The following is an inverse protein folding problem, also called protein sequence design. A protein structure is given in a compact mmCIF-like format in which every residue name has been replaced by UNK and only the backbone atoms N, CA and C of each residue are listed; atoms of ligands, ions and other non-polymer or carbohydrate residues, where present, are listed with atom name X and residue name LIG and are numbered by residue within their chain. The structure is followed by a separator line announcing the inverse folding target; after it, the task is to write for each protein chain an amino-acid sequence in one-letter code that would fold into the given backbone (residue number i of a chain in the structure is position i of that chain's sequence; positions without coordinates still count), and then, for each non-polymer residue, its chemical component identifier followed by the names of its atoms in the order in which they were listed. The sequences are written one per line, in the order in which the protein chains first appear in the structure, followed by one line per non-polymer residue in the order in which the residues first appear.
data_IF_200828625897
#
_entry.id   IF_200828625897
#
_cell.length_a   1.000
_cell.length_b   1.000
_cell.length_c   1.000
_cell.angle_alpha   90.00
_cell.angle_beta   90.00
_cell.angle_gamma   90.00
#
_symmetry.space_group_name_H-M   'P 1'
#
loop_
_entity.id
_entity.type
_entity.pdbx_description
1 polymer ?
#
# COMPACT_ATOMS: atom_id res chain seq x y z
N UNK A 1 15.79 -9.19 -17.71
CA UNK A 1 15.26 -9.49 -17.01
C UNK A 1 14.31 -8.01 -17.01
N UNK A 2 12.59 -8.22 -16.63
CA UNK A 2 11.44 -7.33 -16.86
C UNK A 2 12.05 -5.80 -16.02
N UNK A 3 11.36 -5.11 -16.45
CA UNK A 3 11.37 -3.59 -16.59
C UNK A 3 10.70 -3.49 -15.52
N UNK A 4 11.35 -2.93 -14.35
CA UNK A 4 11.17 -2.48 -12.83
C UNK A 4 11.96 -3.21 -11.65
N UNK A 5 12.89 -4.28 -12.15
CA UNK A 5 13.57 -5.07 -10.87
C UNK A 5 14.60 -4.31 -10.79
N UNK A 6 14.91 -3.42 -8.97
CA UNK A 6 16.45 -2.44 -9.43
C UNK A 6 16.99 -3.94 -8.55
N UNK A 7 17.34 -4.80 -7.97
CA UNK A 7 17.67 -5.30 -7.15
C UNK A 7 16.71 -6.82 -6.86
N UNK A 8 17.53 -7.81 -7.00
CA UNK A 8 17.63 -9.44 -6.60
C UNK A 8 18.78 -10.12 -5.91
N UNK A 9 17.53 -11.04 -4.78
CA UNK A 9 18.27 -12.10 -3.88
C UNK A 9 18.85 -13.40 -4.78
N UNK A 10 20.15 -14.03 -4.53
CA UNK A 10 20.37 -15.42 -4.66
C UNK A 10 20.01 -15.62 -4.17
N UNK A 11 18.83 -16.92 -4.42
CA UNK A 11 18.67 -18.04 -3.74
C UNK A 11 19.42 -19.52 -4.09
N UNK A 12 19.60 -19.23 -5.32
CA UNK A 12 20.86 -20.90 -5.46
C UNK A 12 21.40 -20.54 -6.84
N UNK A 13 22.75 -21.14 -6.64
CA UNK A 13 23.33 -21.44 -8.05
C UNK A 13 23.56 -22.75 -8.07
N UNK A 14 22.75 -23.22 -9.33
CA UNK A 14 23.00 -24.41 -10.45
C UNK A 14 23.97 -24.78 -10.69
N UNK A 15 25.03 -24.27 -10.62
CA UNK A 15 26.53 -25.04 -10.99
C UNK A 15 27.65 -24.19 -10.36
N UNK A 16 28.65 -25.08 -9.69
CA UNK A 16 29.97 -24.83 -8.87
C UNK A 16 30.61 -24.25 -9.96
N UNK A 17 31.81 -23.52 -9.18
CA UNK A 17 32.65 -23.13 -9.59
C UNK A 17 33.81 -24.29 -9.88
N UNK A 18 34.06 -23.83 -11.49
CA UNK A 18 34.92 -24.63 -12.56
C UNK A 18 34.02 -25.71 -13.22
N UNK A 19 32.75 -25.33 -13.22
CA UNK A 19 31.88 -26.21 -14.05
C UNK A 19 31.98 -25.43 -15.45
N UNK A 20 31.44 -26.07 -16.57
CA UNK A 20 31.15 -25.73 -17.93
C UNK A 20 29.45 -25.99 -18.04
N UNK A 21 29.34 -24.69 -18.39
CA UNK A 21 28.11 -24.29 -18.97
C UNK A 21 27.78 -23.84 -19.92
N UNK A 22 26.20 -23.69 -20.94
CA UNK A 22 26.23 -23.92 -22.30
C UNK A 22 25.26 -22.24 -22.62
N UNK A 23 25.20 -21.71 -23.43
CA UNK A 23 24.78 -20.78 -23.96
C UNK A 23 23.03 -21.06 -23.43
N UNK A 24 22.11 -20.25 -22.76
CA UNK A 24 21.22 -20.44 -22.37
C UNK A 24 20.36 -21.44 -21.23
N UNK A 25 21.59 -22.04 -20.67
CA UNK A 25 21.42 -23.01 -19.52
C UNK A 25 20.99 -21.86 -17.94
N UNK A 26 20.59 -22.34 -17.58
CA UNK A 26 20.22 -21.21 -16.24
C UNK A 26 20.94 -21.66 -15.21
N UNK A 27 21.76 -20.40 -14.64
CA UNK A 27 23.21 -20.63 -13.91
C UNK A 27 22.92 -20.11 -12.30
N UNK A 28 21.87 -19.83 -12.06
CA UNK A 28 21.51 -18.84 -10.63
C UNK A 28 20.02 -18.49 -10.33
N UNK A 29 19.31 -19.20 -9.78
CA UNK A 29 18.10 -18.71 -9.23
C UNK A 29 18.11 -17.44 -8.26
N UNK A 30 16.94 -16.62 -8.92
CA UNK A 30 17.25 -15.33 -7.94
C UNK A 30 16.37 -14.87 -7.59
N UNK A 31 15.57 -14.31 -6.31
CA UNK A 31 14.32 -13.98 -5.89
C UNK A 31 14.48 -12.08 -6.53
N UNK A 32 13.03 -11.84 -6.67
CA UNK A 32 13.22 -10.50 -6.82
C UNK A 32 11.92 -10.46 -6.03
N UNK A 33 11.39 -8.88 -6.37
CA UNK A 33 10.44 -8.48 -5.22
C UNK A 33 8.94 -9.28 -5.61
N UNK A 34 8.64 -9.37 -6.71
CA UNK A 34 7.73 -10.56 -7.24
C UNK A 34 7.49 -11.43 -8.01
N UNK A 35 8.63 -12.36 -7.85
CA UNK A 35 8.82 -13.37 -8.97
C UNK A 35 10.29 -14.17 -8.65
N UNK A 36 10.45 -15.49 -8.19
CA UNK A 36 11.62 -16.29 -8.56
C UNK A 36 11.52 -16.17 -9.78
N UNK A 37 12.87 -15.98 -10.29
CA UNK A 37 13.60 -16.59 -11.56
C UNK A 37 14.69 -17.23 -12.46
N UNK A 38 14.69 -17.97 -12.86
CA UNK A 38 16.14 -18.38 -12.86
C UNK A 38 16.68 -17.69 -13.94
N UNK A 39 18.31 -17.36 -14.10
CA UNK A 39 18.86 -16.65 -15.21
C UNK A 39 19.77 -17.35 -15.98
N UNK A 40 19.38 -17.22 -17.36
CA UNK A 40 20.09 -17.67 -18.22
C UNK A 40 21.33 -17.43 -18.49
N UNK A 41 22.85 -18.30 -18.68
CA UNK A 41 23.80 -17.67 -19.50
C UNK A 41 24.18 -16.96 -20.88
N UNK A 42 24.55 -15.87 -20.90
CA UNK A 42 24.39 -15.29 -22.73
C UNK A 42 25.31 -15.93 -23.12
N UNK A 43 26.51 -16.89 -22.76
CA UNK A 43 27.27 -17.49 -23.34
C UNK A 43 28.18 -18.40 -22.87
N UNK A 44 28.14 -19.39 -23.46
CA UNK A 44 28.69 -20.84 -23.12
C UNK A 44 30.28 -20.60 -22.59
N UNK A 45 30.68 -21.34 -21.48
CA UNK A 45 32.21 -21.14 -21.10
C UNK A 45 31.94 -21.87 -19.84
N UNK A 46 33.26 -21.78 -18.74
CA UNK A 46 33.75 -21.93 -17.99
C UNK A 46 33.43 -21.28 -16.33
N UNK A 47 32.80 -21.68 -15.61
CA UNK A 47 32.82 -20.72 -14.55
C UNK A 47 33.72 -20.53 -13.64
N UNK A 48 34.38 -19.16 -13.61
CA UNK A 48 36.13 -19.44 -12.92
C UNK A 48 35.65 -18.92 -11.35
N UNK A 49 34.92 -18.32 -11.06
CA UNK A 49 34.70 -17.59 -9.81
C UNK A 49 32.84 -16.66 -9.68
N UNK A 50 32.81 -16.77 -8.63
CA UNK A 50 30.96 -16.81 -7.63
C UNK A 50 31.04 -15.36 -7.20
N UNK A 51 30.93 -14.08 -7.63
CA UNK A 51 31.38 -13.31 -6.75
C UNK A 51 30.39 -13.26 -6.01
N UNK A 52 29.34 -13.20 -5.82
CA UNK A 52 28.26 -13.38 -5.11
C UNK A 52 27.83 -14.35 -4.66
N UNK A 53 27.70 -14.88 -3.21
CA UNK A 53 26.95 -15.78 -2.86
C UNK A 53 25.66 -16.37 -2.35
N UNK A 54 24.87 -17.16 -1.79
CA UNK A 54 23.68 -17.41 -1.45
C UNK A 54 23.55 -16.85 -0.89
N UNK A 55 21.92 -16.40 -0.73
CA UNK A 55 21.49 -15.28 0.49
C UNK A 55 21.37 -13.58 0.21
N UNK A 56 23.01 -13.06 -0.76
CA UNK A 56 23.29 -12.24 -1.22
C UNK A 56 22.54 -11.29 -1.96
N UNK A 57 22.42 -9.83 -1.79
CA UNK A 57 21.60 -9.08 -3.25
C UNK A 57 22.88 -8.31 -4.22
N UNK A 58 22.25 -8.84 -4.97
CA UNK A 58 22.59 -8.16 -6.53
C UNK A 58 22.05 -7.24 -7.38
N UNK A 59 22.68 -6.10 -7.60
CA UNK A 59 22.10 -4.85 -8.25
C UNK A 59 21.89 -5.03 -9.72
N UNK A 60 21.27 -4.50 -10.55
CA UNK A 60 21.18 -4.39 -11.82
C UNK A 60 22.21 -4.09 -12.23
N UNK A 61 23.18 -4.74 -13.23
CA UNK A 61 24.36 -4.51 -13.61
C UNK A 61 25.76 -4.44 -13.06
N UNK A 62 25.41 -5.35 -11.88
CA UNK A 62 26.49 -5.89 -11.18
C UNK A 62 26.61 -7.23 -11.28
N UNK A 63 28.10 -7.40 -11.33
CA UNK A 63 28.77 -8.56 -12.08
C UNK A 63 28.30 -9.36 -10.47
N UNK A 64 27.69 -10.95 -11.05
CA UNK A 64 27.49 -11.88 -10.13
C UNK A 64 28.30 -13.26 -10.26
N UNK A 65 29.32 -13.38 -11.78
CA UNK A 65 30.36 -14.48 -11.82
C UNK A 65 31.30 -14.26 -12.61
N UNK A 66 32.24 -14.70 -13.15
CA UNK A 66 33.25 -14.34 -13.87
C UNK A 66 33.15 -15.53 -14.66
N UNK A 67 33.24 -15.89 -15.87
CA UNK A 67 33.43 -16.75 -16.78
C UNK A 67 34.33 -16.83 -17.52
N UNK A 68 35.08 -17.92 -17.71
CA UNK A 68 36.05 -18.05 -19.22
C UNK A 68 35.27 -18.84 -20.53
N UNK A 69 35.45 -17.85 -21.64
CA UNK A 69 34.58 -18.01 -22.66
C UNK A 69 36.20 -18.90 -23.24
N UNK A 70 35.57 -20.25 -24.11
CA UNK A 70 36.18 -20.45 -24.75
C UNK A 70 36.47 -20.03 -26.60
N UNK A 71 37.24 -19.13 -26.57
CA UNK A 71 37.49 -18.26 -27.81
C UNK A 71 38.26 -17.02 -27.64
N UNK A 72 38.99 -17.13 -28.43
CA UNK A 72 40.23 -15.81 -28.52
C UNK A 72 39.94 -14.30 -28.05
N UNK A 73 40.99 -14.02 -27.79
CA UNK A 73 41.12 -12.80 -26.34
C UNK A 73 41.19 -11.38 -27.68
N UNK A 74 40.29 -10.34 -26.20
CA UNK A 74 40.14 -9.43 -27.24
C UNK A 74 40.02 -8.36 -26.25
N UNK A 75 41.19 -7.77 -25.88
CA UNK A 75 41.41 -6.73 -24.73
C UNK A 75 40.13 -5.42 -24.77
N UNK A 76 40.37 -5.33 -23.36
CA UNK A 76 39.44 -3.73 -22.09
C UNK A 76 39.32 -2.72 -23.22
N UNK A 77 38.96 -2.07 -23.28
CA UNK A 77 38.42 -0.81 -23.58
C UNK A 77 37.45 -0.35 -22.78
N UNK A 78 37.81 0.83 -21.13
CA UNK A 78 36.84 1.72 -20.93
C UNK A 78 36.46 2.90 -21.92
N UNK A 79 35.28 3.33 -21.63
CA UNK A 79 34.77 4.83 -21.44
C UNK A 79 33.38 4.90 -21.88
N UNK A 80 32.95 5.73 -21.23
CA UNK A 80 31.41 6.00 -21.04
C UNK A 80 30.65 6.85 -22.63
N UNK A 81 29.88 6.69 -22.93
CA UNK A 81 29.19 7.36 -24.37
C UNK A 81 27.25 7.96 -23.83
N UNK A 82 27.82 9.46 -23.98
CA UNK A 82 25.99 9.93 -23.55
C UNK A 82 24.81 9.01 -24.65
N UNK A 83 23.69 9.57 -24.39
CA UNK A 83 22.63 8.89 -25.35
C UNK A 83 22.52 10.37 -26.53
N UNK A 84 21.99 9.58 -27.52
CA UNK A 84 21.45 9.88 -28.61
C UNK A 84 20.26 9.59 -28.80
N UNK A 85 19.40 10.65 -29.23
CA UNK A 85 17.77 10.20 -29.92
C UNK A 85 18.03 9.48 -30.72
N UNK A 86 16.45 8.64 -30.64
CA UNK A 86 16.17 7.88 -31.85
C UNK A 86 14.55 8.23 -32.08
N UNK A 87 14.87 8.38 -33.58
CA UNK A 87 13.13 8.77 -33.84
C UNK A 87 12.21 7.58 -33.93
N UNK A 88 10.55 8.02 -34.15
CA UNK A 88 9.58 7.10 -34.52
C UNK A 88 9.71 5.94 -34.71
N UNK A 89 9.20 4.89 -34.17
CA UNK A 89 8.52 3.72 -35.17
C UNK A 89 7.29 2.77 -34.38
N UNK A 90 6.42 3.60 -35.26
CA UNK A 90 5.15 2.83 -35.08
C UNK A 90 5.12 1.34 -35.30
N UNK A 91 4.13 0.50 -34.18
CA UNK A 91 4.39 -0.71 -34.14
C UNK A 91 2.90 -1.01 -33.89
N UNK A 92 2.34 -1.69 -34.40
CA UNK A 92 1.08 -2.00 -34.41
C UNK A 92 0.46 -3.25 -33.14
N UNK A 93 -0.61 -2.91 -32.89
CA UNK A 93 -1.10 -4.59 -31.84
C UNK A 93 -2.06 -5.34 -32.32
N UNK A 94 -1.68 -6.00 -32.33
CA UNK A 94 -2.40 -7.39 -32.46
C UNK A 94 -3.90 -7.46 -31.71
N UNK A 95 -5.25 -6.72 -32.02
CA UNK A 95 -6.37 -7.29 -31.22
C UNK A 95 -6.43 -8.80 -31.30
N UNK A 96 -6.46 -9.16 -29.75
CA UNK A 96 -6.77 -10.85 -29.34
C UNK A 96 -8.11 -10.70 -29.56
N UNK A 97 -8.77 -12.11 -29.89
CA UNK A 97 -10.29 -12.38 -29.94
C UNK A 97 -10.74 -12.95 -29.38
N UNK A 98 -12.19 -12.97 -28.96
CA UNK A 98 -13.12 -12.60 -28.19
C UNK A 98 -13.30 -14.26 -27.53
N UNK A 99 -12.56 -15.26 -28.02
CA UNK A 99 -12.69 -16.65 -27.16
C UNK A 99 -11.34 -16.87 -26.76
N UNK A 100 -10.41 -16.03 -26.57
CA UNK A 100 -9.02 -16.37 -25.69
C UNK A 100 -9.85 -15.78 -23.93
N UNK A 101 -10.56 -14.80 -24.28
CA UNK A 101 -11.25 -14.47 -22.82
C UNK A 101 -11.35 -15.38 -21.81
N UNK A 102 -12.32 -16.42 -22.64
CA UNK A 102 -13.34 -17.15 -21.62
C UNK A 102 -12.55 -18.13 -21.14
N UNK A 103 -11.27 -18.67 -21.25
CA UNK A 103 -10.62 -19.76 -20.76
C UNK A 103 -10.05 -19.43 -19.10
N UNK A 104 -9.96 -17.94 -18.95
CA UNK A 104 -9.56 -17.45 -17.78
C UNK A 104 -10.43 -17.49 -16.30
N UNK A 105 -11.84 -17.72 -16.67
CA UNK A 105 -12.46 -17.68 -15.28
C UNK A 105 -13.18 -19.19 -15.25
N UNK A 106 -12.15 -19.78 -14.36
CA UNK A 106 -12.51 -20.29 -13.33
C UNK A 106 -11.73 -20.48 -11.99
N UNK A 107 -13.03 -20.15 -10.84
CA UNK A 107 -12.02 -20.17 -9.43
C UNK A 107 -11.40 -20.79 -8.80
N UNK A 108 -10.23 -20.52 -8.48
CA UNK A 108 -9.23 -21.86 -7.60
C UNK A 108 -9.87 -21.51 -5.97
N UNK A 109 -10.34 -22.57 -5.52
CA UNK A 109 -10.45 -22.81 -4.30
C UNK A 109 -9.30 -23.09 -3.46
N UNK A 110 -9.37 -22.31 -2.14
CA UNK A 110 -8.72 -21.76 -1.66
C UNK A 110 -9.03 -23.02 -0.84
N UNK A 111 -7.08 -24.02 -0.89
CA UNK A 111 -7.05 -24.75 0.12
C UNK A 111 -5.51 -24.70 0.86
N UNK A 112 -5.68 -24.76 2.39
CA UNK A 112 -4.31 -24.90 3.09
C UNK A 112 -3.16 -25.26 2.96
N UNK A 113 -2.34 -24.57 2.29
CA UNK A 113 -0.80 -25.05 2.08
C UNK A 113 -0.43 -25.56 3.53
N UNK A 114 -0.20 -26.83 3.81
CA UNK A 114 0.39 -27.49 4.95
C UNK A 114 1.79 -27.58 4.24
N UNK A 115 2.96 -26.89 4.21
CA UNK A 115 4.37 -27.14 3.76
C UNK A 115 5.09 -28.36 4.59
N UNK A 116 5.63 -28.83 3.99
CA UNK A 116 6.37 -30.50 4.44
C UNK A 116 7.60 -30.04 4.33
N UNK A 117 8.97 -29.43 5.41
CA UNK A 117 10.14 -29.58 5.15
C UNK A 117 10.56 -30.50 5.75
N UNK A 118 11.54 -31.47 5.35
CA UNK A 118 12.13 -32.50 5.98
C UNK A 118 12.68 -33.42 4.93
N UNK A 119 13.74 -34.60 5.62
CA UNK A 119 14.64 -35.10 4.97
C UNK A 119 13.23 -36.54 4.11
N UNK A 120 12.28 -37.05 3.72
CA UNK A 120 11.35 -37.35 3.20
C UNK A 120 11.29 -37.34 1.70
N UNK A 121 11.93 -37.74 0.95
CA UNK A 121 11.47 -37.92 -0.58
C UNK A 121 9.92 -38.48 -0.86
N UNK A 122 9.20 -37.47 -0.65
CA UNK A 122 7.98 -37.86 -1.47
C UNK A 122 7.62 -37.30 -2.66
N UNK A 123 6.90 -38.96 -3.62
CA UNK A 123 6.81 -38.35 -4.68
C UNK A 123 5.24 -36.85 -4.73
N UNK A 124 5.34 -36.67 -6.14
CA UNK A 124 4.11 -35.40 -5.88
C UNK A 124 2.63 -35.99 -5.52
N UNK A 125 2.17 -37.29 -5.66
CA UNK A 125 0.99 -37.77 -5.94
C UNK A 125 1.26 -38.07 -4.35
N UNK A 126 1.77 -38.77 -3.54
CA UNK A 126 2.15 -39.14 -2.57
C UNK A 126 1.86 -37.87 -1.42
N UNK A 127 2.49 -36.66 -1.67
CA UNK A 127 2.34 -35.33 -1.18
C UNK A 127 1.19 -34.46 -1.53
N UNK A 128 -0.20 -35.38 -2.48
CA UNK A 128 -1.42 -34.40 -2.62
C UNK A 128 -2.40 -35.03 -1.99
N UNK A 129 -1.93 -36.61 -1.48
CA UNK A 129 -2.82 -37.66 -1.01
C UNK A 129 -2.65 -36.91 0.63
N UNK A 130 -1.36 -37.08 1.03
CA UNK A 130 -1.04 -36.65 2.79
C UNK A 130 -1.69 -35.42 2.64
N UNK A 131 -2.11 -34.54 2.18
CA UNK A 131 -2.48 -32.72 2.30
C UNK A 131 -3.82 -32.93 2.05
N UNK A 132 -4.35 -34.04 1.35
CA UNK A 132 -6.03 -34.05 1.31
C UNK A 132 -6.32 -34.84 2.38
N UNK A 133 -5.94 -35.61 2.71
CA UNK A 133 -6.00 -36.48 4.00
C UNK A 133 -5.96 -36.41 5.68
N UNK A 134 -4.68 -35.06 5.41
CA UNK A 134 -4.26 -34.11 6.88
C UNK A 134 -3.67 -34.98 7.68
N UNK A 135 -2.59 -35.55 6.98
CA UNK A 135 -1.81 -36.93 7.19
C UNK A 135 -0.36 -35.91 7.77
N UNK A 136 0.27 -35.67 9.13
CA UNK A 136 0.86 -34.83 9.57
C UNK A 136 2.77 -35.41 9.14
N UNK A 137 3.32 -34.53 8.98
CA UNK A 137 5.09 -35.16 8.96
C UNK A 137 5.53 -36.09 9.69
N UNK A 138 4.72 -35.74 11.07
CA UNK A 138 5.45 -36.98 12.08
C UNK A 138 4.99 -38.72 11.99
N UNK A 139 3.17 -38.68 11.46
CA UNK A 139 2.35 -39.63 11.05
C UNK A 139 3.17 -40.64 9.32
N UNK A 140 3.36 -39.58 8.53
CA UNK A 140 4.79 -39.89 7.56
C UNK A 140 6.25 -40.60 7.83
N UNK A 141 6.33 -39.97 8.64
CA UNK A 141 7.74 -41.26 9.26
C UNK A 141 7.27 -42.43 9.59
N UNK A 142 6.07 -42.32 10.45
CA UNK A 142 5.82 -43.44 10.82
C UNK A 142 5.53 -44.67 9.59
N UNK A 143 5.09 -44.21 8.62
CA UNK A 143 4.86 -45.50 7.47
C UNK A 143 5.97 -45.87 6.64
N UNK A 144 6.08 -47.18 6.30
CA UNK A 144 7.74 -47.80 6.12
C UNK A 144 6.94 -47.92 4.85
N UNK A 145 7.81 -47.18 4.03
CA UNK A 145 8.03 -47.43 2.69
C UNK A 145 8.38 -49.26 2.05
N UNK A 146 7.58 -49.21 0.64
CA UNK A 146 8.10 -50.48 0.22
C UNK A 146 8.64 -50.23 -1.16
N UNK A 147 8.42 -48.92 -1.62
CA UNK A 147 9.45 -48.53 -2.84
C UNK A 147 10.69 -48.37 -3.23
N UNK A 148 11.47 -48.39 -4.15
CA UNK A 148 12.93 -48.09 -4.69
C UNK A 148 13.41 -46.95 -3.40
N UNK A 149 14.57 -47.37 -2.64
CA UNK A 149 15.55 -46.84 -1.48
C UNK A 149 14.30 -46.59 -0.69
N UNK A 150 13.22 -47.51 -0.38
CA UNK A 150 12.45 -47.36 1.15
C UNK A 150 11.50 -46.05 1.12
N UNK A 151 11.15 -45.43 -0.44
CA UNK A 151 10.02 -44.61 -0.82
C UNK A 151 8.81 -45.20 -0.50
N UNK A 152 8.05 -44.11 0.14
CA UNK A 152 6.13 -44.10 0.28
C UNK A 152 5.82 -44.10 -0.41
N UNK A 153 5.31 -45.16 -1.27
CA UNK A 153 3.75 -45.33 -2.53
C UNK A 153 2.49 -45.05 -2.04
N UNK A 154 1.51 -45.26 -2.91
CA UNK A 154 0.46 -44.67 -2.78
C UNK A 154 -0.45 -45.72 -1.87
N UNK A 155 0.17 -47.18 -2.46
CA UNK A 155 -0.28 -48.16 -1.50
C UNK A 155 0.01 -47.77 0.06
N UNK A 156 0.91 -47.50 0.47
CA UNK A 156 1.46 -47.67 1.86
C UNK A 156 1.04 -46.39 2.32
N UNK A 157 -0.04 -45.40 1.93
CA UNK A 157 -0.94 -43.92 2.11
C UNK A 157 -2.28 -44.55 2.47
N UNK A 158 -2.73 -45.77 1.68
CA UNK A 158 -4.39 -46.07 1.41
C UNK A 158 -4.22 -47.28 2.55
N UNK A 159 -3.07 -47.77 2.78
CA UNK A 159 -3.20 -48.89 3.93
C UNK A 159 -3.21 -48.21 5.20
N UNK A 160 -2.28 -47.25 5.04
CA UNK A 160 -1.98 -46.57 6.51
C UNK A 160 -3.62 -45.65 6.99
N UNK A 161 -4.25 -44.92 5.98
CA UNK A 161 -5.55 -44.65 6.24
C UNK A 161 -6.88 -45.62 6.48
N UNK A 162 -6.87 -46.84 6.30
CA UNK A 162 -7.28 -47.86 6.47
C UNK A 162 -7.37 -48.33 8.16
N UNK A 163 -5.87 -48.55 8.47
CA UNK A 163 -5.62 -49.31 9.79
C UNK A 163 -5.72 -47.97 10.88
N UNK A 164 -6.12 -46.62 10.09
CA UNK A 164 -6.25 -45.12 10.90
C UNK A 164 -7.41 -45.28 11.94
N UNK A 165 -8.80 -46.30 11.07
CA UNK A 165 -9.91 -45.91 11.09
C UNK A 165 -10.12 -46.82 12.78
N UNK A 166 -9.23 -47.70 12.80
CA UNK A 166 -9.60 -48.65 13.93
C UNK A 166 -8.95 -48.49 15.47
N UNK A 167 -8.05 -47.69 15.18
CA UNK A 167 -7.67 -46.93 16.87
C UNK A 167 -8.02 -45.84 17.63
N UNK A 168 -9.26 -45.73 18.05
CA UNK A 168 -9.90 -44.70 18.98
C UNK A 168 -8.94 -45.07 20.17
N UNK A 169 -8.04 -43.56 21.20
CA UNK A 169 -7.39 -43.75 22.23
C UNK A 169 -7.93 -44.14 22.87
N UNK A 170 -7.12 -45.05 24.04
CA UNK A 170 -7.78 -45.36 25.34
C UNK A 170 -7.13 -43.94 26.30
N UNK A 171 -8.04 -43.95 26.79
CA UNK A 171 -7.93 -42.77 27.90
C UNK A 171 -6.67 -43.26 28.56
N UNK A 172 -5.57 -42.53 29.02
CA UNK A 172 -3.88 -42.47 29.44
C UNK A 172 -4.42 -41.35 30.93
N UNK A 173 -4.23 -41.91 31.69
CA UNK A 173 -4.13 -41.02 33.31
C UNK A 173 -3.67 -40.14 33.17
N UNK A 174 -3.62 -38.74 33.98
CA UNK A 174 -3.27 -37.83 34.18
C UNK A 174 -1.91 -37.95 34.83
N UNK A 175 -0.83 -36.92 34.13
CA UNK A 175 0.33 -37.22 34.42
C UNK A 175 0.34 -35.78 35.74
N UNK A 176 0.64 -35.67 36.78
CA UNK A 176 1.02 -34.67 37.61
C UNK A 176 1.71 -33.15 37.06
N UNK A 177 1.09 -32.26 37.53
CA UNK A 177 1.02 -30.83 37.24
C UNK A 177 2.91 -29.95 37.06
N UNK A 178 3.48 -30.17 36.03
CA UNK A 178 4.82 -29.51 35.96
C UNK A 178 4.78 -28.03 35.74
N UNK A 179 5.28 -27.37 36.71
CA UNK A 179 5.01 -25.69 36.43
C UNK A 179 4.93 -24.74 35.39
N UNK A 180 3.66 -24.15 35.41
CA UNK A 180 3.37 -23.38 34.17
C UNK A 180 4.11 -22.67 33.83
N UNK A 181 5.08 -22.90 32.41
CA UNK A 181 5.51 -21.65 31.45
C UNK A 181 4.39 -20.70 31.45
N UNK A 182 4.74 -19.38 32.33
CA UNK A 182 4.13 -18.28 32.47
C UNK A 182 4.65 -17.83 31.03
N UNK A 183 3.52 -17.70 30.26
CA UNK A 183 3.50 -17.24 29.13
C UNK A 183 4.27 -15.76 28.95
N UNK A 184 5.19 -15.94 27.73
CA UNK A 184 6.12 -14.60 27.79
C UNK A 184 5.14 -13.64 26.85
N UNK A 185 5.02 -12.33 27.56
CA UNK A 185 4.34 -11.38 27.95
C UNK A 185 5.26 -10.59 26.88
N UNK A 186 5.02 -10.48 25.86
CA UNK A 186 5.03 -9.77 24.38
C UNK A 186 6.50 -8.96 24.84
N UNK A 187 7.49 -8.89 24.64
CA UNK A 187 8.36 -7.96 24.65
C UNK A 187 8.38 -6.78 24.46
N UNK A 188 7.99 -5.46 25.87
CA UNK A 188 7.78 -4.07 25.78
C UNK A 188 8.69 -3.66 24.43
N UNK A 189 7.98 -2.67 23.31
CA UNK A 189 8.37 -2.44 22.12
C UNK A 189 9.87 -1.40 23.08
N UNK A 190 10.80 -1.09 21.77
CA UNK A 190 12.44 -0.71 22.31
C UNK A 190 11.92 0.50 22.55
N UNK A 191 12.12 0.84 23.71
CA UNK A 191 11.84 2.10 24.87
C UNK A 191 13.53 3.20 24.18
N UNK A 192 13.17 4.20 23.60
CA UNK A 192 14.06 5.01 22.90
C UNK A 192 15.03 5.34 23.70
N UNK A 193 16.18 4.96 24.14
CA UNK A 193 17.60 5.92 25.14
C UNK A 193 16.98 7.25 25.44
N UNK A 194 16.56 7.72 26.66
CA UNK A 194 16.94 8.75 26.78
C UNK A 194 17.57 9.90 26.37
N UNK A 195 17.00 10.83 25.63
CA UNK A 195 18.11 12.45 25.12
C UNK A 195 18.65 12.81 26.11
N UNK A 196 19.83 12.93 26.50
CA UNK A 196 20.98 13.82 27.25
C UNK A 196 20.53 15.40 27.45
N UNK A 197 19.94 15.56 28.13
CA UNK A 197 19.65 17.13 28.26
C UNK A 197 20.74 17.96 28.88
N UNK A 198 21.27 18.79 27.89
CA UNK A 198 22.65 19.46 27.99
C UNK A 198 22.29 20.57 28.71
N UNK A 199 23.50 21.85 29.35
CA UNK A 199 23.69 23.21 30.24
C UNK A 199 23.23 23.90 29.22
N UNK A 200 21.58 24.40 30.11
CA UNK A 200 21.25 25.18 29.04
C UNK A 200 19.57 25.08 28.33
N UNK A 201 19.72 23.68 28.28
CA UNK A 201 18.70 23.10 27.51
C UNK A 201 17.28 23.62 28.18
N UNK A 202 16.25 23.91 27.92
CA UNK A 202 14.87 23.81 28.94
C UNK A 202 13.61 22.73 28.68
N UNK A 203 13.62 21.83 29.37
CA UNK A 203 12.57 20.84 29.23
C UNK A 203 11.11 21.14 29.54
N UNK A 204 10.71 20.80 28.41
CA UNK A 204 9.04 21.16 28.61
C UNK A 204 8.35 20.07 28.17
N UNK A 205 7.18 19.75 29.68
CA UNK A 205 6.52 18.60 29.52
C UNK A 205 5.22 18.41 28.36
N UNK A 206 5.21 17.76 28.09
CA UNK A 206 4.10 17.70 27.08
C UNK A 206 2.33 17.59 28.39
N UNK A 207 1.51 18.28 27.90
CA UNK A 207 0.21 18.21 27.89
C UNK A 207 -0.24 17.33 27.97
N UNK A 208 -1.52 16.49 28.69
CA UNK A 208 -2.17 15.18 28.31
C UNK A 208 -2.48 15.03 26.64
N UNK A 209 -3.09 16.02 26.24
CA UNK A 209 -3.72 16.09 24.54
C UNK A 209 -2.49 15.37 24.07
N UNK A 210 -1.56 16.36 24.16
CA UNK A 210 -0.07 15.98 23.45
C UNK A 210 0.41 15.23 23.44
N UNK A 211 0.13 14.31 24.84
CA UNK A 211 0.59 12.92 24.65
C UNK A 211 -0.50 11.90 24.25
N UNK A 212 -2.22 12.53 24.30
CA UNK A 212 -2.91 11.08 23.30
C UNK A 212 -2.44 11.41 21.97
N UNK A 213 -2.43 12.97 21.37
CA UNK A 213 -2.19 13.11 20.04
C UNK A 213 -0.55 12.39 19.49
N UNK A 214 0.21 12.13 20.45
CA UNK A 214 1.58 11.98 20.26
C UNK A 214 1.34 10.20 20.05
N UNK A 215 1.32 9.61 20.50
CA UNK A 215 0.69 8.18 21.12
C UNK A 215 0.17 7.60 19.50
N UNK A 216 -1.40 8.53 19.46
CA UNK A 216 -1.81 8.46 18.24
C UNK A 216 -1.18 8.53 16.95
N UNK A 217 -0.53 9.10 16.63
CA UNK A 217 0.18 9.56 15.07
C UNK A 217 1.56 8.28 15.10
N UNK A 218 1.91 8.14 16.25
CA UNK A 218 3.17 7.07 16.28
C UNK A 218 2.55 5.55 15.95
N UNK A 219 1.50 5.27 16.52
CA UNK A 219 0.49 4.12 16.32
C UNK A 219 0.20 4.21 15.05
N UNK A 220 -0.21 4.95 14.15
CA UNK A 220 -0.99 5.25 13.14
C UNK A 220 0.52 4.67 11.98
N UNK A 221 1.09 5.37 12.44
CA UNK A 221 2.69 5.06 11.01
C UNK A 221 2.97 3.30 11.29
N UNK A 222 2.67 2.94 12.66
CA UNK A 222 2.96 1.56 12.72
C UNK A 222 2.28 0.81 12.22
N UNK A 223 1.20 0.85 12.29
CA UNK A 223 -0.38 0.05 11.73
C UNK A 223 -0.49 0.34 10.25
N UNK A 224 -0.53 1.80 10.30
CA UNK A 224 -0.94 1.27 8.16
C UNK A 224 0.60 2.44 7.79
N UNK A 225 1.29 1.06 6.77
CA UNK A 225 1.91 2.00 5.75
C UNK A 225 1.60 2.57 5.00
N UNK A 226 2.08 4.10 4.72
CA UNK A 226 1.68 5.27 4.12
C UNK A 226 1.78 5.69 3.41
N UNK A 227 1.33 5.48 1.81
CA UNK A 227 1.62 6.38 0.68
C UNK A 227 0.97 7.41 0.40
N UNK A 228 1.50 8.04 -0.05
CA UNK A 228 1.11 9.32 -1.10
C UNK A 228 0.61 9.80 -2.40
N UNK A 229 -0.38 9.95 -2.70
CA UNK A 229 -0.60 10.27 -4.27
C UNK A 229 -0.51 12.10 -4.19
N UNK A 230 0.12 12.75 -5.49
CA UNK A 230 -0.21 14.02 -5.43
C UNK A 230 -0.49 14.45 -6.79
N UNK A 231 -1.67 15.57 -6.78
CA UNK A 231 -2.17 16.04 -8.04
C UNK A 231 -2.35 17.40 -8.02
N UNK A 232 -1.67 17.94 -8.78
CA UNK A 232 -2.46 19.88 -8.98
C UNK A 232 -3.63 20.03 -9.71
N UNK A 233 -4.53 20.47 -9.16
CA UNK A 233 -6.04 20.97 -9.74
C UNK A 233 -6.21 21.90 -9.90
N UNK A 234 -6.67 22.29 -11.36
CA UNK A 234 -7.12 23.97 -11.53
C UNK A 234 -8.43 24.15 -11.10
N UNK A 235 -8.46 24.83 -10.36
CA UNK A 235 -9.39 25.40 -9.36
C UNK A 235 -10.21 26.82 -9.64
N UNK A 236 -9.55 27.29 -10.95
CA UNK A 236 -10.31 28.68 -11.44
C UNK A 236 -11.50 28.67 -11.41
N UNK A 237 -11.87 27.72 -12.06
CA UNK A 237 -13.59 27.44 -11.79
C UNK A 237 -14.52 27.60 -10.59
N UNK A 238 -13.99 27.10 -9.26
CA UNK A 238 -14.52 26.99 -8.01
C UNK A 238 -14.09 28.32 -7.45
N UNK A 239 -12.75 28.59 -7.07
CA UNK A 239 -12.74 30.36 -7.32
C UNK A 239 -13.61 31.90 -7.31
N UNK A 240 -13.44 31.27 -8.79
CA UNK A 240 -14.85 32.22 -9.37
C UNK A 240 -16.39 32.05 -9.38
N UNK A 241 -16.62 30.67 -9.05
CA UNK A 241 -17.81 30.43 -8.63
C UNK A 241 -18.12 31.33 -7.23
N UNK A 242 -17.41 30.68 -6.51
CA UNK A 242 -16.90 30.96 -4.89
C UNK A 242 -17.14 33.18 -4.80
N UNK A 243 -16.23 33.65 -5.68
CA UNK A 243 -15.98 34.95 -5.65
C UNK A 243 -17.65 35.45 -6.01
N UNK A 244 -18.11 34.93 -6.71
CA UNK A 244 -19.61 35.51 -7.16
C UNK A 244 -20.64 35.19 -6.20
N UNK A 245 -20.68 33.83 -5.30
CA UNK A 245 -21.73 33.69 -4.67
C UNK A 245 -21.34 34.11 -2.97
N UNK A 246 -20.47 34.22 -2.99
CA UNK A 246 -19.78 34.41 -1.26
C UNK A 246 -20.53 36.01 -0.40
N UNK A 247 -20.79 36.64 -0.94
CA UNK A 247 -21.39 37.95 -0.83
C UNK A 247 -22.77 38.20 -0.12
N UNK A 248 -23.45 37.18 -1.77
CA UNK A 248 -25.01 36.53 -1.65
C UNK A 248 -25.23 35.70 -0.72
N UNK A 249 -24.53 34.64 -0.28
CA UNK A 249 -24.82 33.82 0.60
C UNK A 249 -24.56 34.05 2.14
N UNK A 250 -24.13 35.15 2.71
CA UNK A 250 -23.70 35.47 3.44
C UNK A 250 -24.91 36.91 3.96
N UNK A 251 -25.36 37.59 3.31
CA UNK A 251 -26.66 38.10 3.36
C UNK A 251 -27.78 37.38 3.32
N UNK A 252 -27.81 36.26 2.42
CA UNK A 252 -29.10 35.09 3.10
C UNK A 252 -29.04 34.42 4.00
N UNK A 253 -27.53 33.68 4.41
CA UNK A 253 -27.33 32.90 5.39
C UNK A 253 -26.63 33.56 6.84
N UNK A 254 -26.45 34.90 6.59
CA UNK A 254 -25.55 35.06 8.31
C UNK A 254 -24.10 34.82 7.94
N UNK A 255 -23.97 33.68 6.96
CA UNK A 255 -22.94 33.03 6.85
C UNK A 255 -21.61 32.67 5.92
N UNK A 256 -20.31 32.75 6.52
CA UNK A 256 -19.30 33.10 5.52
C UNK A 256 -18.87 31.90 4.62
N UNK A 257 -19.09 31.81 3.33
CA UNK A 257 -18.77 30.66 2.55
C UNK A 257 -17.17 30.73 2.07
N UNK A 258 -17.00 29.21 2.80
CA UNK A 258 -15.73 29.56 2.66
C UNK A 258 -15.59 28.36 0.79
N UNK A 259 -13.87 27.73 0.95
CA UNK A 259 -13.70 26.55 -0.36
C UNK A 259 -14.01 25.25 0.10
N UNK A 260 -14.25 24.80 1.46
CA UNK A 260 -13.95 23.86 2.36
C UNK A 260 -15.83 22.87 2.06
N UNK A 261 -16.97 23.83 1.92
CA UNK A 261 -18.25 22.67 1.50
C UNK A 261 -17.80 22.25 -0.17
N UNK A 262 -17.46 23.18 -1.21
CA UNK A 262 -16.70 22.37 -2.29
C UNK A 262 -16.05 21.42 -2.03
N UNK A 263 -14.80 21.41 -1.37
CA UNK A 263 -13.77 20.67 -1.11
C UNK A 263 -14.16 19.20 -0.67
N UNK A 264 -15.07 19.57 0.70
CA UNK A 264 -16.20 17.88 1.15
C UNK A 264 -16.69 17.49 0.09
N UNK A 265 -17.85 18.32 -0.81
CA UNK A 265 -18.69 17.77 -1.67
C UNK A 265 -18.40 16.74 -2.75
N UNK A 266 -16.85 17.27 -2.75
CA UNK A 266 -16.25 16.43 -4.36
C UNK A 266 -15.77 15.73 -3.58
N UNK A 267 -15.15 15.08 -1.85
CA UNK A 267 -14.97 14.20 -1.55
C UNK A 267 -15.77 13.23 -1.49
N UNK A 268 -16.77 13.35 -1.46
CA UNK A 268 -18.27 12.79 -0.48
C UNK A 268 -18.52 12.34 -1.61
N UNK A 269 -18.35 13.12 -3.58
CA UNK A 269 -19.12 12.21 -4.59
C UNK A 269 -17.85 11.12 -4.83
N UNK A 270 -16.68 11.50 -4.86
CA UNK A 270 -15.47 10.52 -5.43
C UNK A 270 -16.08 8.99 -4.45
N UNK A 271 -16.39 9.53 -2.78
CA UNK A 271 -16.35 8.00 -2.36
C UNK A 271 -17.70 7.34 -2.11
N UNK A 272 -18.34 8.15 -3.09
CA UNK A 272 -19.67 7.07 -3.96
C UNK A 272 -19.64 6.45 -4.66
N UNK A 273 -18.64 6.98 -5.49
CA UNK A 273 -18.17 6.11 -6.66
C UNK A 273 -16.85 5.29 -6.40
N UNK A 274 -15.77 5.18 -5.34
CA UNK A 274 -14.96 4.87 -4.65
C UNK A 274 -14.94 4.04 -3.24
N UNK A 275 -16.10 3.56 -3.08
CA UNK A 275 -16.42 3.15 -1.45
C UNK A 275 -15.38 2.43 -1.03
N UNK A 276 -14.35 1.67 -1.00
CA UNK A 276 -13.22 0.80 -0.70
C UNK A 276 -12.26 1.98 -0.24
N UNK A 277 -12.58 3.10 -0.29
CA UNK A 277 -11.83 4.06 0.21
C UNK A 277 -12.37 4.64 1.98
N UNK A 278 -13.74 4.65 1.80
CA UNK A 278 -14.78 4.38 3.17
C UNK A 278 -14.86 2.89 3.98
N UNK A 279 -13.77 2.80 4.39
CA UNK A 279 -13.63 1.16 5.04
C UNK A 279 -12.59 1.77 6.18
N UNK A 280 -12.44 0.74 7.01
CA UNK A 280 -11.82 0.34 8.18
C UNK A 280 -10.86 -1.27 8.07
N UNK A 281 -9.82 -1.61 8.75
CA UNK A 281 -9.11 -2.49 8.88
C UNK A 281 -9.33 -3.05 10.26
N UNK A 282 -9.33 -4.43 10.18
CA UNK A 282 -9.56 -4.94 11.41
C UNK A 282 -8.95 -6.58 11.27
N UNK A 283 -7.88 -6.55 11.60
CA UNK A 283 -7.03 -7.60 11.37
C UNK A 283 -7.09 -8.33 9.75
N UNK A 284 -7.41 -9.11 9.41
CA UNK A 284 -7.57 -9.23 7.93
C UNK A 284 -8.88 -9.10 7.37
N UNK A 285 -9.85 -8.29 7.68
CA UNK A 285 -11.18 -8.05 7.52
C UNK A 285 -11.41 -6.49 7.10
N UNK A 286 -11.64 -5.93 6.29
CA UNK A 286 -12.36 -4.85 5.39
C UNK A 286 -13.85 -4.50 6.08
N UNK A 287 -13.79 -3.35 6.65
CA UNK A 287 -14.79 -3.20 7.01
C UNK A 287 -15.21 -2.33 6.65
N UNK A 288 -16.97 -2.10 5.30
CA UNK A 288 -17.03 -1.14 4.39
C UNK A 288 -17.75 0.05 5.65
N UNK A 289 -17.99 0.81 5.74
CA UNK A 289 -18.36 2.21 6.17
C UNK A 289 -19.95 2.46 5.30
N UNK A 290 -20.99 2.40 6.23
CA UNK A 290 -22.12 3.33 4.91
C UNK A 290 -22.42 4.01 5.12
N UNK A 291 -22.37 5.28 6.19
CA UNK A 291 -22.29 6.46 6.52
C UNK A 291 -20.93 7.25 5.82
N UNK A 292 -21.09 8.09 5.71
CA UNK A 292 -19.66 9.25 4.87
C UNK A 292 -19.95 10.16 6.01
N UNK A 293 -18.57 10.07 6.72
CA UNK A 293 -18.88 11.29 8.03
C UNK A 293 -17.02 11.78 7.91
N UNK A 294 -17.26 13.26 7.36
CA UNK A 294 -15.96 14.28 7.09
C UNK A 294 -15.53 14.49 8.52
N UNK A 295 -14.21 13.72 8.68
CA UNK A 295 -13.43 14.88 9.82
C UNK A 295 -12.64 15.91 9.11
N UNK A 296 -12.89 17.19 9.57
CA UNK A 296 -11.99 18.45 9.02
C UNK A 296 -11.29 18.67 10.62
N UNK A 297 -9.43 18.45 9.73
CA UNK A 297 -8.63 19.05 10.11
C UNK A 297 -8.84 20.76 10.50
N UNK A 298 -8.90 20.88 11.96
CA UNK A 298 -8.62 22.72 12.56
C UNK A 298 -8.04 22.58 13.64
N UNK A 299 -7.38 23.75 13.02
CA UNK A 299 -6.37 24.18 14.06
C UNK A 299 -6.64 25.11 15.08
N UNK A 300 -6.66 24.83 16.48
CA UNK A 300 -6.71 25.84 17.70
C UNK A 300 -5.82 26.84 17.79
N UNK A 301 -6.09 27.99 18.74
CA UNK A 301 -5.43 29.32 18.89
C UNK A 301 -3.91 28.79 19.81
N UNK A 302 -4.40 27.84 20.55
CA UNK A 302 -2.85 27.39 21.22
C UNK A 302 -2.17 26.16 20.72
N UNK A 303 -2.21 26.36 19.20
CA UNK A 303 -1.52 25.25 18.55
C UNK A 303 -1.59 23.72 18.48
N UNK A 304 -2.41 23.31 19.10
CA UNK A 304 -3.03 22.25 18.64
C UNK A 304 -3.74 22.08 17.96
N UNK A 305 -4.38 20.94 17.38
CA UNK A 305 -5.29 20.36 15.93
C UNK A 305 -5.96 19.92 16.23
N UNK A 306 -7.42 19.83 15.95
CA UNK A 306 -9.04 19.06 16.68
C UNK A 306 -9.07 18.31 15.35
N UNK A 307 -10.03 17.08 15.40
CA UNK A 307 -10.76 17.07 13.97
C UNK A 307 -12.29 16.89 14.29
N UNK A 308 -13.07 17.96 14.37
CA UNK A 308 -14.47 17.35 14.10
C UNK A 308 -15.05 16.70 13.21
N UNK A 309 -16.18 16.47 12.60
CA UNK A 309 -17.34 15.55 12.06
C UNK A 309 -18.08 15.60 11.86
N UNK A 310 -18.38 16.09 10.52
CA UNK A 310 -19.21 16.06 9.52
C UNK A 310 -20.22 14.87 9.32
N UNK A 311 -21.42 14.70 10.03
CA UNK A 311 -21.71 13.68 9.98
C UNK A 311 -22.68 13.43 8.85
N UNK A 312 -22.41 12.02 7.91
CA UNK A 312 -23.83 11.97 6.89
C UNK A 312 -23.72 12.78 5.79
N UNK A 313 -22.31 13.69 5.38
CA UNK A 313 -21.66 14.38 4.52
C UNK A 313 -22.49 14.16 3.41
N UNK A 314 -23.00 13.24 2.97
CA UNK A 314 -23.55 13.15 1.69
C UNK A 314 -25.08 13.33 1.21
N UNK A 315 -25.29 13.49 2.89
CA UNK A 315 -27.08 14.02 2.57
C UNK A 315 -27.26 15.17 2.82
N UNK A 316 -25.95 16.25 3.02
CA UNK A 316 -26.05 17.75 2.90
C UNK A 316 -25.99 18.11 1.67
N UNK A 317 -27.09 19.07 1.73
CA UNK A 317 -26.71 20.29 0.44
C UNK A 317 -25.70 21.70 0.59
N UNK A 318 -25.12 21.78 -0.59
CA UNK A 318 -23.70 22.84 -0.41
C UNK A 318 -23.71 23.62 0.83
N UNK A 319 -25.43 24.65 1.09
CA UNK A 319 -25.55 25.06 1.60
C UNK A 319 -25.90 24.56 3.43
N UNK A 320 -26.16 23.75 3.21
CA UNK A 320 -25.39 22.63 4.64
C UNK A 320 -24.59 22.53 5.28
N UNK A 321 -23.58 21.48 4.11
CA UNK A 321 -22.28 21.63 4.40
C UNK A 321 -21.96 22.85 5.06
N UNK A 322 -21.86 24.36 4.46
CA UNK A 322 -21.05 25.49 4.87
C UNK A 322 -21.72 26.02 5.85
N UNK A 323 -22.82 25.39 6.47
CA UNK A 323 -23.41 25.57 7.84
C UNK A 323 -22.34 24.67 8.68
N UNK A 324 -22.69 24.05 8.42
CA UNK A 324 -22.43 22.45 9.26
C UNK A 324 -20.62 22.87 9.61
N UNK A 325 -20.20 23.44 8.77
CA UNK A 325 -18.56 23.32 8.57
C UNK A 325 -18.16 24.49 9.74
N UNK A 326 -19.27 25.94 9.14
CA UNK A 326 -18.82 26.82 10.03
C UNK A 326 -18.96 26.80 11.65
N UNK A 327 -20.55 26.10 11.95
CA UNK A 327 -20.64 25.57 13.30
C UNK A 327 -19.41 24.86 14.13
N UNK A 328 -19.09 23.79 13.38
CA UNK A 328 -18.29 23.01 14.02
C UNK A 328 -16.60 23.48 14.41
N UNK A 329 -16.16 24.59 13.29
CA UNK A 329 -15.10 25.40 13.35
C UNK A 329 -15.27 26.25 14.38
N UNK A 330 -16.01 27.00 14.17
CA UNK A 330 -16.21 28.23 15.35
C UNK A 330 -16.30 27.18 17.13
N UNK A 331 -17.19 26.34 17.11
CA UNK A 331 -17.32 25.56 18.49
C UNK A 331 -15.76 24.92 19.07
N UNK A 332 -15.13 24.43 17.34
CA UNK A 332 -13.65 24.22 17.87
C UNK A 332 -12.65 25.43 18.31
N UNK A 333 -12.66 26.18 17.61
CA UNK A 333 -12.19 27.26 18.16
C UNK A 333 -12.57 28.09 19.51
N UNK A 334 -13.62 28.06 19.84
CA UNK A 334 -14.26 28.68 21.10
C UNK A 334 -14.34 27.09 22.24
N UNK A 335 -13.44 26.12 22.57
CA UNK A 335 -13.92 24.80 23.29
C UNK A 335 -14.90 24.42 23.50
N UNK A 336 -16.03 24.60 22.52
CA UNK A 336 -17.44 24.54 22.85
C UNK A 336 -17.54 23.25 21.88
N UNK A 337 -16.69 22.32 21.56
CA UNK A 337 -16.71 20.54 21.47
C UNK A 337 -17.77 19.77 22.16
N UNK A 338 -18.51 19.03 21.60
CA UNK A 338 -19.00 17.72 22.76
C UNK A 338 -17.99 16.51 21.95
N UNK A 339 -17.87 15.47 22.79
CA UNK A 339 -17.40 14.44 22.38
C UNK A 339 -17.67 13.77 21.37
N UNK A 340 -19.19 13.59 20.95
CA UNK A 340 -19.53 13.31 19.97
C UNK A 340 -19.37 13.79 18.17
N UNK A 341 -19.09 15.14 18.76
CA UNK A 341 -18.64 15.93 17.62
C UNK A 341 -17.15 15.34 17.08
N UNK A 342 -16.30 14.59 17.76
CA UNK A 342 -15.15 14.44 17.31
C UNK A 342 -14.81 13.07 16.80
N UNK A 343 -15.90 12.06 16.86
CA UNK A 343 -15.79 10.68 16.68
C UNK A 343 -17.04 10.55 15.32
N UNK A 344 -16.21 9.41 14.90
CA UNK A 344 -17.01 8.36 14.14
C UNK A 344 -16.71 9.05 12.39
N UNK A 345 -15.53 10.05 12.45
CA UNK A 345 -15.10 10.24 10.93
C UNK A 345 -14.87 8.86 10.20
N UNK A 346 -15.10 8.87 8.64
CA UNK A 346 -14.62 7.57 8.04
C UNK A 346 -13.87 7.95 7.24
N UNK A 347 -13.41 9.37 7.11
CA UNK A 347 -12.03 9.67 5.71
C UNK A 347 -11.87 11.30 6.98
N UNK A 348 -11.02 12.29 6.44
CA UNK A 348 -10.60 13.62 6.94
C UNK A 348 -10.22 14.08 5.84
N UNK A 349 -10.37 15.07 5.99
CA UNK A 349 -9.56 16.12 5.03
C UNK A 349 -8.91 17.29 5.74
N UNK A 350 -7.77 17.36 5.55
CA UNK A 350 -6.97 18.13 6.29
C UNK A 350 -6.58 19.96 5.39
N UNK A 351 -6.97 20.91 5.72
CA UNK A 351 -6.34 22.39 4.71
C UNK A 351 -5.15 22.91 5.38
N UNK A 352 -4.01 22.36 4.70
CA UNK A 352 -2.65 22.98 4.96
C UNK A 352 -2.36 24.00 4.21
N UNK A 353 -3.31 24.75 3.55
CA UNK A 353 -3.05 26.18 2.57
C UNK A 353 -3.39 27.17 3.48
N UNK A 354 -3.92 26.74 4.79
CA UNK A 354 -4.45 27.82 5.35
C UNK A 354 -3.17 28.25 5.82
N UNK A 355 -1.79 28.03 6.31
CA UNK A 355 -1.07 28.39 6.48
C UNK A 355 -0.02 28.66 5.15
N UNK A 356 -0.06 29.00 3.69
CA UNK A 356 0.81 28.95 3.01
C UNK A 356 1.39 28.00 2.35
N UNK A 357 1.29 26.09 3.20
CA UNK A 357 2.11 25.28 2.16
C UNK A 357 1.07 24.91 1.29
N UNK A 358 2.44 24.43 -0.04
CA UNK A 358 1.44 24.25 -1.18
C UNK A 358 1.29 22.85 -1.17
N UNK A 359 1.77 21.95 -0.09
CA UNK A 359 1.65 20.58 -0.36
C UNK A 359 2.01 19.76 1.04
N UNK A 360 1.04 18.78 1.65
CA UNK A 360 1.56 18.03 2.65
C UNK A 360 1.58 16.35 2.45
N UNK A 361 2.15 15.31 3.51
CA UNK A 361 2.03 14.26 3.70
C UNK A 361 1.20 13.93 5.12
N UNK A 362 0.26 13.90 4.84
CA UNK A 362 -0.56 13.81 6.27
C UNK A 362 -0.63 12.73 6.76
N UNK A 363 -0.55 12.20 8.40
CA UNK A 363 -0.95 10.86 8.61
C UNK A 363 -2.16 10.59 8.96
N UNK A 364 -2.60 9.56 8.75
CA UNK A 364 -4.47 9.04 8.65
C UNK A 364 -4.50 8.65 10.29
N UNK A 365 -5.74 9.40 10.20
CA UNK A 365 -6.54 8.90 11.81
C UNK A 365 -7.35 7.74 12.02
N UNK A 366 -6.47 6.85 13.06
CA UNK A 366 -6.83 5.82 12.85
C UNK A 366 -8.22 6.06 13.44
N UNK A 367 -9.57 4.99 13.19
CA UNK A 367 -8.99 3.30 12.48
C UNK A 367 -9.47 3.97 10.70
N UNK A 368 -9.45 4.90 10.25
CA UNK A 368 -9.63 5.31 8.79
C UNK A 368 -8.38 4.97 8.29
N UNK A 369 -8.01 4.63 6.75
CA UNK A 369 -7.66 4.59 5.76
C UNK A 369 -6.73 5.34 4.65
N UNK A 370 -7.68 6.52 4.76
CA UNK A 370 -7.12 7.71 4.17
C UNK A 370 -7.49 9.17 4.74
N UNK A 371 -6.76 9.74 4.00
CA UNK A 371 -6.63 11.74 4.19
C UNK A 371 -6.14 12.44 3.36
N UNK A 372 -7.39 13.65 3.02
CA UNK A 372 -6.48 14.53 1.68
C UNK A 372 -5.99 15.48 2.76
N UNK A 373 -4.80 15.92 2.17
CA UNK A 373 -4.51 17.29 2.18
C UNK A 373 -4.71 18.38 0.94
N UNK A 374 -5.29 19.60 1.50
CA UNK A 374 -5.89 20.74 0.21
C UNK A 374 -4.70 21.89 0.87
N UNK A 375 -3.60 21.66 -0.75
CA UNK A 375 -2.91 23.32 -0.36
C UNK A 375 -3.17 24.36 -0.79
N UNK A 376 -2.36 25.56 -0.45
CA UNK A 376 -2.74 26.88 -0.65
C UNK A 376 -3.55 26.54 -2.43
N UNK A 377 -4.41 27.99 -2.27
CA UNK A 377 -4.39 28.18 -4.06
C UNK A 377 -3.76 29.02 -4.05
N UNK A 378 -2.72 28.78 -5.55
CA UNK A 378 -1.65 30.13 -5.85
C UNK A 378 -2.12 30.69 -7.49
N UNK A 379 -2.19 31.48 -7.92
CA UNK A 379 -2.07 32.37 -9.60
C UNK A 379 -0.84 31.33 -9.57
N UNK A 380 -0.94 30.97 -11.18
CA UNK A 380 0.38 30.77 -11.74
C UNK A 380 0.25 30.85 -13.21
N UNK A 381 0.72 30.78 -14.50
CA UNK A 381 0.79 30.44 -15.27
C UNK A 381 0.65 29.43 -15.73
N UNK A 382 -0.42 28.31 -17.07
CA UNK A 382 -0.81 27.19 -16.95
C UNK A 382 -1.34 27.34 -18.39
N UNK A 383 -0.81 25.99 -19.27
CA UNK A 383 -1.60 25.93 -20.32
C UNK A 383 -2.78 25.73 -20.76
N UNK A 384 -3.39 25.97 -21.59
CA UNK A 384 -4.62 25.64 -21.91
C UNK A 384 -4.80 25.36 -23.39
N UNK A 385 -5.12 24.33 -23.45
CA UNK A 385 -5.30 23.39 -24.78
C UNK A 385 -6.34 24.38 -25.26
N UNK A 386 -7.14 24.33 -26.58
CA UNK A 386 -7.84 25.20 -26.96
C UNK A 386 -7.80 24.78 -28.37
N UNK A 387 -9.31 25.32 -28.99
CA UNK A 387 -9.38 24.47 -30.11
C UNK A 387 -8.56 25.25 -31.73
N UNK A 388 -7.71 26.36 -31.49
CA UNK A 388 -6.87 26.85 -32.19
C UNK A 388 -5.50 26.90 -31.52
N UNK A 389 -5.35 25.82 -30.63
CA UNK A 389 -3.93 25.41 -29.88
C UNK A 389 -3.96 25.63 -28.28
N UNK A 390 -2.42 25.52 -27.93
CA UNK A 390 -2.25 26.03 -26.96
C UNK A 390 -2.17 27.32 -26.47
N UNK A 391 -2.63 28.05 -25.20
CA UNK A 391 -2.37 29.16 -24.48
C UNK A 391 -2.04 29.33 -23.55
N UNK A 392 -1.42 30.20 -23.52
CA UNK A 392 -0.70 30.27 -21.66
C UNK A 392 -1.53 31.78 -21.13
N UNK A 393 -2.24 30.96 -19.78
CA UNK A 393 -3.31 31.79 -19.11
C UNK A 393 -2.87 31.93 -17.81
N UNK A 394 -3.35 33.06 -17.10
CA UNK A 394 -3.10 32.58 -15.60
C UNK A 394 -4.63 31.98 -14.53
N UNK A 395 -3.80 30.53 -14.08
CA UNK A 395 -4.97 29.68 -13.44
C UNK A 395 -4.76 30.02 -12.04
N UNK A 396 -5.72 29.98 -10.94
CA UNK A 396 -5.76 29.35 -10.08
C UNK A 396 -5.42 27.62 -9.84
N UNK A 397 -4.34 27.53 -9.27
CA UNK A 397 -3.76 26.34 -9.29
C UNK A 397 -3.35 25.65 -8.05
N UNK A 398 -3.90 24.36 -7.15
CA UNK A 398 -4.29 23.96 -5.99
C UNK A 398 -3.47 22.54 -6.09
N UNK A 399 -2.51 22.46 -5.22
CA UNK A 399 -2.15 21.00 -5.07
C UNK A 399 -3.16 19.88 -3.86
N UNK A 400 -3.16 18.75 -3.85
CA UNK A 400 -3.92 17.72 -3.27
C UNK A 400 -3.24 16.54 -2.95
N UNK A 401 -3.12 16.01 -1.87
CA UNK A 401 -1.82 15.14 -1.29
C UNK A 401 -3.23 14.29 -0.69
N UNK A 402 -2.96 13.21 -1.50
CA UNK A 402 -3.76 12.04 -0.69
C UNK A 402 -3.27 10.47 -0.28
N UNK A 403 -2.88 10.71 1.34
CA UNK A 403 -2.27 9.91 1.63
C UNK A 403 -3.09 8.61 2.04
N UNK A 404 -3.35 7.24 1.88
CA UNK A 404 -3.27 5.91 2.14
C UNK A 404 -2.96 4.60 2.73
N UNK A 405 -3.84 4.05 3.54
CA UNK A 405 -3.03 2.80 3.94
C UNK A 405 -3.10 1.67 2.50
N UNK A 406 -1.77 1.60 2.51
CA UNK A 406 -1.27 0.54 1.46
C UNK A 406 -1.87 -1.13 1.86
N UNK A 407 -2.47 -1.20 2.64
CA UNK A 407 -2.74 -2.44 3.18
C UNK A 407 -3.82 -2.77 2.35
N UNK A 408 -4.86 -2.06 2.05
CA UNK A 408 -6.30 -2.29 1.44
C UNK A 408 -6.53 -0.86 -0.05
N UNK A 409 -5.77 0.21 0.27
CA UNK A 409 -5.83 0.78 -1.06
C UNK A 409 -4.30 0.58 -1.49
N UNK A 410 -4.43 0.37 -3.05
CA UNK A 410 -3.38 0.56 -3.52
C UNK A 410 -3.19 1.95 -4.56
N UNK A 411 -2.37 1.34 -5.66
CA UNK A 411 -1.74 2.88 -6.52
C UNK A 411 -2.95 2.86 -7.40
N UNK A 412 -3.53 2.36 -7.57
CA UNK A 412 -4.64 2.63 -8.50
C UNK A 412 -6.02 2.92 -8.06
N UNK A 413 -6.54 2.37 -6.58
CA UNK A 413 -7.57 2.95 -6.26
C UNK A 413 -7.56 3.93 -5.50
N UNK A 414 -5.91 4.54 -5.12
CA UNK A 414 -5.71 5.91 -4.49
C UNK A 414 -5.23 7.20 -5.93
N UNK A 415 -4.82 6.76 -6.38
CA UNK A 415 -4.39 7.33 -7.35
C UNK A 415 -6.10 7.53 -8.52
N UNK A 416 -7.35 7.17 -8.83
CA UNK A 416 -8.27 6.76 -9.36
C UNK A 416 -9.01 7.66 -8.32
N UNK A 417 -9.09 7.25 -7.08
CA UNK A 417 -9.77 8.53 -6.15
C UNK A 417 -9.77 9.97 -6.04
N UNK A 418 -8.21 10.04 -5.98
CA UNK A 418 -7.14 11.61 -6.14
C UNK A 418 -7.91 12.31 -7.46
N UNK A 419 -7.76 11.24 -8.45
CA UNK A 419 -8.39 12.11 -10.08
C UNK A 419 -9.66 12.56 -10.09
N UNK A 420 -10.70 11.26 -9.50
CA UNK A 420 -12.01 11.67 -9.77
C UNK A 420 -12.22 13.22 -8.44
N UNK A 421 -11.77 13.38 -7.47
CA UNK A 421 -11.85 14.21 -6.72
C UNK A 421 -10.69 15.67 -7.34
N UNK A 422 -9.94 15.15 -8.37
CA UNK A 422 -9.44 16.62 -9.29
C UNK A 422 -10.68 16.79 -10.01
N UNK A 423 -11.01 16.11 -11.11
CA UNK A 423 -12.12 15.94 -12.28
C UNK A 423 -13.00 16.77 -12.06
N UNK A 424 -13.64 16.56 -10.67
CA UNK A 424 -14.98 17.60 -10.45
C UNK A 424 -14.97 18.84 -9.90
N UNK A 425 -13.54 19.09 -9.23
CA UNK A 425 -13.50 20.18 -9.13
C UNK A 425 -12.51 21.37 -10.07
N UNK A 426 -11.80 20.73 -11.13
CA UNK A 426 -11.79 21.36 -12.49
C UNK A 426 -12.97 21.35 -12.92
N UNK A 427 -13.46 20.56 -13.16
CA UNK A 427 -14.75 20.72 -14.14
C UNK A 427 -16.25 21.28 -13.30
N UNK A 428 -16.37 22.42 -12.06
CA UNK A 428 -17.14 22.82 -11.02
C UNK A 428 -17.80 23.55 -12.30
N UNK A 429 -19.57 23.18 -11.92
CA UNK A 429 -19.92 24.21 -13.03
C UNK A 429 -20.47 25.46 -12.39
N UNK A 430 -20.26 26.65 -13.16
CA UNK A 430 -20.38 28.41 -12.79
C UNK A 430 -21.84 28.28 -12.52
N UNK A 431 -22.80 27.91 -13.14
CA UNK A 431 -24.50 27.92 -12.47
C UNK A 431 -24.85 27.11 -11.16
N UNK A 432 -23.45 25.98 -11.18
CA UNK A 432 -24.27 25.45 -9.92
C UNK A 432 -25.40 26.32 -8.44
N UNK A 433 -26.44 25.89 -8.03
CA UNK A 433 -26.89 27.05 -7.40
C UNK A 433 -26.39 26.36 -6.11
N UNK A 434 -26.39 27.53 -4.64
CA UNK A 434 -25.88 27.55 -3.79
C UNK A 434 -27.28 27.45 -2.67
#
# INVERSE_FOLDING_TARGET
MGEGVMEATIISWLYAEGDTVKEDDSVVEIATDKVDSDVPTPVSGKIVKILKQKDEVAKIGEAIAIMEIAGEGGAVADQPQEPKTVEDVQTDIPQLSDEEVKELEKPLSATNKTEFSGDIYLSPLVKSIAQEENISEAELKSIKGTGLEGRITKENILAYLENRSVSAPAQAAAPQSAPAQVAQTPAPAPVSAPVPVGQGDEVIQMDRVRKIIADAMVNSKRISPHVTSFIETDVTNVVKWRTKHKDIFEKREGEKLTYMPIFVKAIVKAIQDFPLINVSVDGDKIIKKKNINIGMATALPDGNLIVPVIKNADQLSLSGLAKTINDLAYRARNKKLRPEDTQGATYTISNVGGFGNLMGTPIIPQPQVAILAVGAIVKKPAVLETKDGDVIAIRSLMFMSHSYDHRVVDGSLGGMFLKHVHDYLQNWDLNTEI
#
